data_IF_749869372162
#
_entry.id   IF_749869372162
#
_cell.length_a   1.000
_cell.length_b   1.000
_cell.length_c   1.000
_cell.angle_alpha   90.00
_cell.angle_beta   90.00
_cell.angle_gamma   90.00
#
_symmetry.space_group_name_H-M   'P 1'
#
loop_
_entity.id
_entity.type
_entity.pdbx_description
1 polymer ?
#
# COMPACT_ATOMS: atom_id res chain seq x y z
N UNK A 1 35.54 37.78 10.72
CA UNK A 1 35.37 37.04 11.85
C UNK A 1 34.07 35.63 11.44
N UNK A 2 34.39 34.79 10.85
CA UNK A 2 33.50 33.54 9.99
C UNK A 2 32.95 32.62 11.09
N UNK A 3 31.66 32.79 11.60
CA UNK A 3 31.22 31.94 12.45
C UNK A 3 29.61 31.12 11.60
N UNK A 4 30.24 30.19 10.91
CA UNK A 4 29.19 28.95 11.20
C UNK A 4 27.84 28.85 10.44
N UNK A 5 27.63 28.46 9.39
CA UNK A 5 26.35 27.74 8.93
C UNK A 5 26.25 26.75 9.48
N UNK A 6 25.49 26.43 9.94
CA UNK A 6 24.47 25.10 10.43
C UNK A 6 23.57 24.65 9.46
N UNK A 7 23.55 23.81 8.52
CA UNK A 7 22.45 24.04 7.41
C UNK A 7 21.56 22.95 8.47
N UNK A 8 19.96 23.43 8.67
CA UNK A 8 19.16 22.41 8.77
C UNK A 8 18.96 21.29 7.96
N UNK A 9 18.91 19.96 8.77
CA UNK A 9 17.86 19.07 8.91
C UNK A 9 17.84 18.57 7.12
N UNK A 10 19.12 18.15 6.51
CA UNK A 10 19.46 16.77 5.87
C UNK A 10 18.67 15.32 6.11
N UNK A 11 17.43 15.45 7.00
CA UNK A 11 16.88 13.90 6.88
C UNK A 11 15.92 13.96 5.92
N UNK A 12 16.50 13.63 4.61
CA UNK A 12 15.51 13.06 3.69
C UNK A 12 14.74 11.60 4.05
N UNK A 13 13.36 11.82 4.89
CA UNK A 13 12.38 10.78 4.56
C UNK A 13 13.52 9.62 3.54
N UNK A 14 13.44 8.06 4.05
CA UNK A 14 13.82 7.34 3.15
C UNK A 14 12.20 6.60 3.07
N UNK A 15 11.82 7.69 1.92
CA UNK A 15 10.53 7.14 1.30
C UNK A 15 10.93 5.68 1.00
N UNK A 16 9.76 4.79 1.39
CA UNK A 16 9.81 3.28 1.52
C UNK A 16 9.18 3.31 0.06
N UNK A 17 10.61 3.73 -0.84
CA UNK A 17 10.39 2.50 -2.00
C UNK A 17 10.33 1.27 -1.80
N UNK A 18 9.04 0.47 -1.58
CA UNK A 18 8.83 -0.43 -1.72
C UNK A 18 9.57 -1.14 -3.22
N UNK A 19 10.22 -2.08 -2.95
CA UNK A 19 11.80 -2.53 -3.92
C UNK A 19 10.24 -3.08 -4.94
N UNK A 20 10.69 -2.19 -6.44
CA UNK A 20 9.87 -2.90 -7.38
C UNK A 20 10.46 -4.06 -7.67
N UNK A 21 9.76 -5.52 -7.68
CA UNK A 21 10.55 -6.33 -8.35
C UNK A 21 10.78 -6.44 -9.69
N UNK A 22 12.28 -6.38 -10.39
CA UNK A 22 12.21 -6.65 -11.55
C UNK A 22 11.23 -7.94 -12.56
N UNK A 23 10.18 -7.42 -13.25
CA UNK A 23 9.30 -8.39 -13.94
C UNK A 23 10.16 -8.88 -14.77
N UNK A 24 10.28 -10.14 -14.89
CA UNK A 24 10.79 -11.06 -15.62
C UNK A 24 10.56 -10.79 -17.14
N UNK A 25 11.40 -11.01 -17.97
CA UNK A 25 10.99 -10.46 -19.13
C UNK A 25 10.21 -11.42 -19.85
N UNK A 26 9.05 -10.74 -20.35
CA UNK A 26 8.20 -11.57 -21.41
C UNK A 26 8.44 -12.40 -22.71
N UNK A 27 8.09 -13.85 -22.62
CA UNK A 27 8.56 -14.97 -23.43
C UNK A 27 8.52 -14.95 -25.16
N UNK A 28 7.01 -14.78 -24.71
CA UNK A 28 5.76 -14.98 -25.53
C UNK A 28 6.07 -13.42 -27.11
N UNK A 29 6.73 -12.15 -26.59
CA UNK A 29 6.74 -11.07 -28.22
C UNK A 29 8.10 -12.21 -29.07
N UNK A 30 8.96 -12.73 -27.91
CA UNK A 30 9.55 -13.03 -29.00
C UNK A 30 9.07 -14.42 -30.12
N UNK A 31 8.81 -15.30 -29.22
CA UNK A 31 8.07 -16.39 -30.03
C UNK A 31 7.01 -16.10 -31.04
N UNK A 32 6.33 -15.19 -30.95
CA UNK A 32 5.40 -14.59 -31.70
C UNK A 32 6.17 -13.67 -33.09
N UNK A 33 7.31 -13.15 -33.08
CA UNK A 33 7.91 -12.95 -33.98
C UNK A 33 8.55 -13.30 -34.95
N UNK A 34 8.88 -15.11 -34.08
CA UNK A 34 9.44 -15.86 -34.99
C UNK A 34 8.42 -17.11 -36.00
N UNK A 35 7.33 -16.61 -35.15
CA UNK A 35 5.99 -17.32 -35.54
C UNK A 35 5.83 -16.44 -36.95
N UNK A 36 5.37 -15.13 -37.06
CA UNK A 36 5.33 -14.71 -37.95
C UNK A 36 6.04 -14.40 -39.23
N UNK A 37 7.26 -14.44 -38.66
CA UNK A 37 8.18 -14.91 -39.71
C UNK A 37 8.22 -16.12 -40.70
N UNK A 38 7.71 -17.40 -39.89
CA UNK A 38 7.95 -18.76 -40.34
C UNK A 38 6.84 -19.05 -41.36
N UNK A 39 5.53 -17.55 -40.87
CA UNK A 39 4.46 -17.55 -41.62
C UNK A 39 4.56 -17.24 -43.14
N UNK A 40 5.40 -15.82 -43.18
CA UNK A 40 5.49 -15.41 -44.08
C UNK A 40 6.59 -16.06 -45.08
N UNK A 41 7.85 -16.99 -44.75
CA UNK A 41 8.70 -17.43 -45.15
C UNK A 41 7.69 -19.04 -45.96
N UNK A 42 6.69 -19.44 -45.36
CA UNK A 42 5.48 -20.92 -45.65
C UNK A 42 4.48 -20.05 -46.78
N UNK A 43 4.10 -19.04 -46.86
CA UNK A 43 3.37 -18.39 -47.73
C UNK A 43 4.28 -18.00 -48.86
N UNK A 44 5.70 -17.71 -48.69
CA UNK A 44 6.37 -17.78 -50.02
C UNK A 44 6.56 -18.39 -50.91
N UNK A 45 7.20 -19.84 -49.59
CA UNK A 45 7.23 -21.01 -50.34
C UNK A 45 5.86 -21.66 -51.64
N UNK A 46 4.91 -21.73 -50.54
CA UNK A 46 3.49 -21.74 -51.51
C UNK A 46 3.02 -21.31 -52.77
N UNK A 47 3.21 -19.85 -53.07
CA UNK A 47 3.17 -19.53 -53.96
C UNK A 47 4.14 -19.58 -55.31
N UNK A 48 5.15 -20.35 -55.50
CA UNK A 48 6.51 -21.25 -55.92
C UNK A 48 6.04 -22.18 -56.57
N UNK A 49 4.75 -22.83 -55.85
CA UNK A 49 4.13 -24.42 -56.13
C UNK A 49 3.40 -24.44 -57.18
N UNK A 50 2.98 -23.33 -57.61
CA UNK A 50 1.93 -23.04 -59.30
C UNK A 50 3.04 -23.59 -60.49
N UNK A 51 4.37 -22.75 -59.92
CA UNK A 51 5.30 -22.53 -61.50
C UNK A 51 6.21 -23.95 -61.29
N UNK A 52 6.61 -24.60 -60.41
CA UNK A 52 7.30 -25.62 -60.55
C UNK A 52 6.00 -26.65 -60.96
N UNK A 53 4.46 -26.69 -60.42
CA UNK A 53 4.26 -28.01 -61.34
C UNK A 53 3.46 -27.86 -62.88
N UNK A 54 3.75 -26.65 -63.03
CA UNK A 54 3.73 -25.92 -64.60
C UNK A 54 4.77 -26.86 -65.15
N UNK A 55 5.52 -26.53 -64.66
CA UNK A 55 7.31 -26.79 -65.59
C UNK A 55 7.55 -28.47 -65.34
N UNK A 56 6.65 -29.46 -64.25
CA UNK A 56 6.70 -30.90 -64.43
C UNK A 56 5.69 -31.14 -65.07
N UNK A 57 4.17 -30.35 -65.25
CA UNK A 57 3.81 -30.89 -66.61
C UNK A 57 4.42 -30.87 -67.72
N UNK A 58 4.79 -30.10 -67.89
CA UNK A 58 5.91 -29.60 -69.79
C UNK A 58 6.87 -30.66 -69.44
N UNK A 59 6.93 -31.67 -68.34
CA UNK A 59 7.93 -32.42 -68.75
C UNK A 59 9.45 -32.02 -69.03
N UNK A 60 9.65 -30.75 -68.62
CA UNK A 60 10.62 -30.54 -68.38
C UNK A 60 12.14 -31.37 -67.54
N UNK A 61 12.92 -31.43 -67.74
CA UNK A 61 13.71 -32.27 -67.29
C UNK A 61 14.83 -31.65 -65.92
N UNK A 62 14.27 -32.60 -64.49
CA UNK A 62 14.51 -32.47 -63.66
C UNK A 62 13.31 -31.94 -62.91
N UNK A 63 12.63 -31.03 -63.47
CA UNK A 63 11.05 -30.52 -63.05
C UNK A 63 10.04 -31.21 -61.87
N UNK A 64 9.95 -32.37 -62.20
CA UNK A 64 9.31 -33.52 -60.71
C UNK A 64 10.45 -33.67 -59.47
N UNK A 65 11.64 -34.03 -59.83
CA UNK A 65 12.18 -33.96 -58.26
C UNK A 65 12.52 -33.08 -57.76
N UNK A 66 12.52 -31.44 -58.49
CA UNK A 66 12.40 -30.16 -57.91
C UNK A 66 11.12 -29.50 -57.39
N UNK A 67 9.79 -30.32 -58.13
CA UNK A 67 8.89 -30.00 -57.23
C UNK A 67 8.35 -30.96 -56.07
N UNK A 68 8.55 -32.18 -55.92
CA UNK A 68 9.07 -32.51 -54.74
C UNK A 68 10.14 -32.06 -53.59
N UNK A 69 10.75 -32.26 -53.57
CA UNK A 69 11.81 -31.49 -53.10
C UNK A 69 11.18 -30.08 -52.21
N UNK A 70 10.30 -29.16 -53.39
CA UNK A 70 9.83 -28.03 -53.29
C UNK A 70 8.76 -28.16 -51.84
N UNK A 71 7.78 -29.60 -52.22
CA UNK A 71 6.70 -29.54 -51.29
C UNK A 71 7.58 -30.26 -50.06
N UNK A 72 7.98 -30.63 -49.81
CA UNK A 72 9.34 -31.36 -48.88
C UNK A 72 9.40 -30.19 -48.07
N UNK A 73 9.95 -29.38 -48.33
CA UNK A 73 10.15 -27.86 -47.86
C UNK A 73 9.22 -27.18 -47.44
N UNK A 74 8.11 -27.31 -48.13
CA UNK A 74 6.65 -26.74 -47.35
C UNK A 74 6.24 -27.82 -46.67
N UNK A 75 6.21 -28.72 -46.73
CA UNK A 75 6.02 -29.68 -45.01
C UNK A 75 6.94 -29.53 -43.84
N UNK A 76 7.74 -29.02 -44.31
CA UNK A 76 8.71 -29.06 -42.96
C UNK A 76 8.74 -27.66 -42.44
N UNK A 77 8.28 -26.72 -43.60
CA UNK A 77 8.26 -25.12 -42.70
C UNK A 77 6.70 -25.07 -42.26
N UNK A 78 5.63 -25.80 -42.35
CA UNK A 78 4.42 -26.37 -41.79
C UNK A 78 4.48 -26.66 -40.16
N UNK A 79 5.79 -27.86 -40.30
CA UNK A 79 5.71 -28.25 -39.15
C UNK A 79 6.65 -27.55 -38.16
N UNK A 80 7.50 -26.93 -38.61
CA UNK A 80 8.20 -26.16 -37.72
C UNK A 80 6.87 -24.71 -37.30
N UNK A 81 6.14 -24.28 -38.07
CA UNK A 81 5.06 -22.94 -37.84
C UNK A 81 4.10 -23.61 -36.68
N UNK A 82 4.20 -25.06 -36.44
CA UNK A 82 3.33 -25.73 -35.96
C UNK A 82 3.49 -25.99 -34.38
N UNK A 83 5.17 -25.96 -34.26
CA UNK A 83 5.75 -25.72 -33.32
C UNK A 83 6.22 -25.02 -32.58
N UNK A 84 6.26 -23.80 -33.63
CA UNK A 84 6.24 -22.14 -33.00
C UNK A 84 5.10 -21.96 -32.10
N UNK A 85 3.73 -22.28 -32.82
CA UNK A 85 2.44 -21.89 -32.64
C UNK A 85 2.63 -22.76 -31.64
N UNK A 86 2.91 -23.46 -31.15
CA UNK A 86 2.62 -24.55 -29.57
C UNK A 86 3.70 -23.79 -28.62
N UNK A 87 4.42 -23.36 -28.94
CA UNK A 87 5.37 -22.86 -28.12
C UNK A 87 4.95 -21.32 -27.75
N UNK A 88 4.34 -20.55 -28.44
CA UNK A 88 3.52 -19.40 -27.88
C UNK A 88 2.42 -19.49 -27.40
N UNK A 89 1.95 -20.16 -27.31
CA UNK A 89 0.41 -20.86 -26.45
C UNK A 89 1.67 -21.31 -25.14
N UNK A 90 2.28 -21.58 -25.00
CA UNK A 90 3.07 -22.06 -23.62
C UNK A 90 3.55 -20.77 -23.20
N UNK A 91 4.13 -20.04 -23.97
CA UNK A 91 4.60 -18.81 -23.47
C UNK A 91 4.07 -18.16 -23.03
N UNK A 92 2.69 -18.17 -23.89
CA UNK A 92 2.12 -16.68 -23.11
C UNK A 92 1.57 -17.23 -21.81
N UNK A 93 1.34 -18.86 -21.61
CA UNK A 93 0.86 -19.37 -20.16
C UNK A 93 1.72 -18.63 -19.28
N UNK A 94 2.86 -19.22 -19.56
CA UNK A 94 4.26 -18.78 -18.41
C UNK A 94 3.95 -17.63 -18.34
N UNK A 95 4.19 -16.54 -19.36
CA UNK A 95 4.09 -15.17 -19.36
C UNK A 95 3.17 -14.69 -17.38
N UNK A 96 1.82 -14.95 -17.98
CA UNK A 96 0.50 -14.96 -17.43
C UNK A 96 1.26 -15.20 -16.14
N UNK A 97 1.40 -16.88 -15.69
CA UNK A 97 1.61 -17.72 -14.63
C UNK A 97 2.70 -16.38 -13.60
N UNK A 98 3.90 -16.33 -14.49
CA UNK A 98 4.66 -15.21 -14.01
C UNK A 98 4.25 -13.73 -12.97
N UNK A 99 3.42 -13.35 -14.34
CA UNK A 99 2.51 -11.85 -13.74
C UNK A 99 2.05 -12.05 -12.40
N UNK A 100 0.98 -13.00 -12.22
CA UNK A 100 0.68 -13.78 -11.16
C UNK A 100 0.98 -13.53 -9.88
N UNK A 101 2.07 -14.52 -10.27
CA UNK A 101 3.29 -14.85 -8.66
C UNK A 101 3.60 -13.49 -8.47
N UNK A 102 4.27 -12.44 -9.47
CA UNK A 102 4.74 -11.17 -8.88
C UNK A 102 3.81 -9.99 -8.46
N UNK A 103 2.52 -10.17 -8.89
CA UNK A 103 1.64 -9.32 -8.20
C UNK A 103 1.24 -9.80 -6.66
N UNK A 104 1.05 -11.46 -6.70
CA UNK A 104 0.96 -11.84 -5.60
C UNK A 104 2.40 -11.66 -4.20
N UNK A 105 3.13 -11.54 -4.70
CA UNK A 105 4.41 -11.64 -4.15
C UNK A 105 4.37 -10.08 -3.47
N UNK A 106 3.98 -9.06 -4.33
CA UNK A 106 3.59 -7.42 -4.30
C UNK A 106 2.71 -7.39 -3.17
N UNK A 107 1.74 -7.65 -3.27
CA UNK A 107 0.36 -7.72 -2.50
C UNK A 107 1.09 -8.54 -0.88
N UNK A 108 1.21 -9.05 -1.08
CA UNK A 108 1.97 -9.73 0.47
C UNK A 108 2.87 -9.27 1.33
N UNK A 109 4.42 -8.53 0.53
CA UNK A 109 4.82 -7.46 0.75
C UNK A 109 3.84 -6.48 1.62
N UNK A 110 3.12 -5.93 0.65
CA UNK A 110 2.51 -4.57 0.97
C UNK A 110 1.50 -5.01 2.25
N UNK A 111 0.86 -6.05 2.24
CA UNK A 111 -0.01 -6.56 3.78
C UNK A 111 1.23 -6.63 4.94
N UNK A 112 2.50 -6.68 4.91
CA UNK A 112 3.07 -6.99 5.62
C UNK A 112 3.94 -5.35 6.35
N UNK A 113 3.93 -4.73 5.06
CA UNK A 113 3.79 -3.50 5.74
C UNK A 113 3.43 -2.95 6.14
N UNK A 114 1.55 -2.87 5.93
CA UNK A 114 0.52 -2.52 6.54
C UNK A 114 0.57 -2.93 7.96
N UNK A 115 0.69 -4.45 8.33
CA UNK A 115 0.27 -4.76 9.38
C UNK A 115 1.53 -4.69 10.37
N UNK A 116 2.52 -4.08 9.76
CA UNK A 116 4.02 -3.19 10.59
C UNK A 116 3.75 -2.13 11.22
N UNK A 117 3.06 -1.37 10.51
CA UNK A 117 2.33 0.28 10.42
C UNK A 117 1.08 0.22 11.08
N UNK A 118 -0.07 -0.53 11.13
CA UNK A 118 -0.86 -0.65 11.85
C UNK A 118 -0.42 -1.41 13.54
N UNK A 119 0.59 -1.92 13.38
CA UNK A 119 1.57 -2.24 15.03
C UNK A 119 2.02 -1.07 15.18
N UNK A 120 2.76 -0.21 14.95
CA UNK A 120 3.31 1.03 15.65
C UNK A 120 1.99 2.19 15.75
N UNK A 121 1.37 1.89 14.87
CA UNK A 121 0.03 3.09 15.15
C UNK A 121 -0.59 2.79 16.80
N UNK A 122 -0.75 1.33 16.94
CA UNK A 122 -1.07 0.88 18.41
C UNK A 122 -0.31 1.31 19.24
N UNK A 123 0.90 0.93 19.40
CA UNK A 123 2.13 1.30 20.30
C UNK A 123 2.20 2.85 20.18
N UNK A 124 1.64 3.89 19.22
CA UNK A 124 1.82 5.06 19.38
C UNK A 124 0.41 5.59 20.51
N UNK A 125 -0.64 4.99 20.07
CA UNK A 125 -1.19 5.15 20.82
C UNK A 125 -1.62 5.02 22.09
N UNK A 126 -1.01 3.71 22.57
CA UNK A 126 -0.68 3.26 24.16
C UNK A 126 0.05 4.65 24.71
N UNK A 127 1.27 5.26 23.86
CA UNK A 127 1.92 6.01 24.53
C UNK A 127 0.99 7.69 24.67
N UNK A 128 -0.51 7.66 23.58
CA UNK A 128 -1.09 8.82 23.85
C UNK A 128 -1.72 8.46 25.02
N UNK A 129 -2.46 7.77 25.78
CA UNK A 129 -3.44 7.55 26.63
C UNK A 129 -2.29 7.74 27.80
N UNK A 130 -1.03 6.74 27.78
CA UNK A 130 0.07 7.20 28.92
C UNK A 130 0.19 9.07 29.16
N UNK A 131 0.41 9.73 28.29
CA UNK A 131 0.32 11.20 28.52
C UNK A 131 -1.26 11.76 28.85
N UNK A 132 -1.96 10.76 28.29
CA UNK A 132 -3.48 11.54 28.85
C UNK A 132 -3.74 11.43 30.47
N UNK A 133 -3.27 9.94 30.92
CA UNK A 133 -3.30 9.94 31.97
C UNK A 133 -2.81 10.67 33.20
N UNK A 134 -1.10 10.80 32.99
CA UNK A 134 -0.36 12.05 33.45
C UNK A 134 -1.00 13.69 33.26
N UNK A 135 -1.51 13.87 32.07
CA UNK A 135 -1.79 15.08 32.13
C UNK A 135 -3.07 15.27 33.14
N UNK A 136 -4.28 14.27 33.17
CA UNK A 136 -5.14 14.32 33.31
C UNK A 136 -5.28 14.38 35.43
N UNK A 137 -4.05 13.62 36.18
CA UNK A 137 -3.77 13.35 37.16
C UNK A 137 -2.69 15.14 37.67
N UNK A 138 -2.47 15.43 36.33
CA UNK A 138 -1.52 16.58 36.92
C UNK A 138 -2.57 17.99 36.75
N UNK A 139 -3.57 17.95 35.85
CA UNK A 139 -4.52 18.88 35.92
C UNK A 139 -5.41 18.53 37.45
N UNK A 140 -5.61 17.72 37.95
CA UNK A 140 -6.50 17.29 39.11
C UNK A 140 -5.40 17.56 40.14
N UNK A 141 -4.32 17.79 40.10
CA UNK A 141 -3.71 18.21 40.83
C UNK A 141 -3.68 20.13 41.00
N UNK A 142 -3.52 20.51 39.68
CA UNK A 142 -3.92 22.07 39.62
C UNK A 142 -5.33 22.64 40.30
N UNK A 143 -6.26 21.80 39.62
CA UNK A 143 -7.67 22.18 40.08
C UNK A 143 -7.79 22.09 41.69
N UNK A 144 -7.20 20.91 42.18
CA UNK A 144 -7.26 20.77 43.56
C UNK A 144 -6.41 22.19 44.56
N UNK A 145 -5.27 22.23 43.86
CA UNK A 145 -4.75 23.20 44.41
C UNK A 145 -5.13 24.79 44.31
N UNK A 146 -5.49 25.02 42.94
CA UNK A 146 -6.74 26.10 42.85
C UNK A 146 -7.97 26.44 43.59
N UNK A 147 -9.05 24.97 43.93
CA UNK A 147 -9.72 25.51 45.36
C UNK A 147 -9.26 25.41 46.40
N UNK A 148 -8.27 25.03 46.76
CA UNK A 148 -7.51 25.37 48.35
C UNK A 148 -7.23 26.44 48.30
N UNK A 149 -6.72 27.42 47.23
CA UNK A 149 -6.27 28.97 47.49
C UNK A 149 -7.78 29.51 47.60
N UNK A 150 -8.88 29.44 46.79
CA UNK A 150 -9.98 29.96 47.07
C UNK A 150 -11.18 29.62 48.50
N UNK A 151 -10.54 28.65 48.76
CA UNK A 151 -11.21 28.15 50.13
C UNK A 151 -10.10 28.73 51.66
N UNK A 152 -8.98 29.16 51.02
CA UNK A 152 -7.98 29.96 51.58
C UNK A 152 -8.15 31.38 52.05
N UNK A 153 -9.17 31.91 51.17
CA UNK A 153 -9.47 33.45 51.05
C UNK A 153 -9.98 34.18 52.23
N UNK A 154 -8.69 35.08 53.24
CA UNK A 154 -9.35 35.86 54.06
C UNK A 154 -10.93 36.10 54.52
N UNK A 155 -10.93 35.94 55.55
CA UNK A 155 -12.48 36.45 55.82
C UNK A 155 -12.93 38.04 55.84
N UNK A 156 -13.64 38.59 54.82
CA UNK A 156 -13.63 39.73 54.83
C UNK A 156 -13.04 39.96 53.29
N UNK A 157 -12.65 39.37 52.93
CA UNK A 157 -12.07 39.96 51.79
C UNK A 157 -12.68 38.65 50.49
N UNK A 158 -12.23 39.31 49.13
CA UNK A 158 -13.03 38.74 47.90
C UNK A 158 -11.98 38.49 46.83
N UNK A 159 -12.18 37.86 46.39
CA UNK A 159 -10.94 37.38 45.20
C UNK A 159 -11.68 38.39 43.83
N UNK A 160 -10.56 38.91 43.13
CA UNK A 160 -11.68 39.73 42.07
C UNK A 160 -11.99 38.99 41.42
N UNK A 161 -12.49 39.28 39.96
CA UNK A 161 -12.85 38.73 39.34
C UNK A 161 -11.65 38.97 37.85
N UNK A 162 -10.43 38.36 37.72
CA UNK A 162 -9.87 38.54 36.44
C UNK A 162 -9.63 37.29 35.66
N UNK A 163 -9.30 37.72 34.22
CA UNK A 163 -9.29 36.85 33.13
C UNK A 163 -7.88 36.57 32.62
N UNK A 164 -7.67 35.47 32.10
CA UNK A 164 -6.10 35.44 31.82
C UNK A 164 -5.64 35.88 29.93
N UNK A 165 -4.75 36.46 29.82
CA UNK A 165 -4.79 36.48 28.50
C UNK A 165 -5.12 37.90 27.70
N UNK A 166 -4.45 38.39 26.59
CA UNK A 166 -5.59 39.14 25.99
C UNK A 166 -6.39 38.97 25.31
N UNK A 167 -7.46 40.48 26.13
CA UNK A 167 -8.79 40.13 25.94
C UNK A 167 -9.93 39.12 26.53
N UNK A 168 -8.83 38.25 27.25
CA UNK A 168 -9.46 37.33 28.42
C UNK A 168 -9.60 35.97 27.56
N UNK A 169 -8.91 36.06 26.23
CA UNK A 169 -8.91 34.78 25.94
C UNK A 169 -8.43 33.42 26.68
N UNK A 170 -7.55 33.59 27.77
CA UNK A 170 -7.77 32.11 28.50
C UNK A 170 -8.81 32.19 29.80
N UNK A 171 -9.45 32.36 30.18
CA UNK A 171 -11.07 32.29 30.54
C UNK A 171 -10.24 32.77 32.15
N UNK A 172 -11.35 32.92 33.05
CA UNK A 172 -11.30 33.52 34.56
C UNK A 172 -9.80 32.88 34.98
N UNK A 173 -9.26 33.75 35.82
CA UNK A 173 -7.66 33.22 36.21
C UNK A 173 -7.98 32.13 37.72
N UNK A 174 -9.36 32.07 38.16
CA UNK A 174 -9.85 31.33 39.32
C UNK A 174 -10.26 29.92 38.59
N UNK A 175 -10.84 29.67 37.63
CA UNK A 175 -11.98 28.63 36.81
C UNK A 175 -11.02 27.82 35.80
N UNK A 176 -11.76 27.31 34.73
CA UNK A 176 -11.60 26.68 33.79
C UNK A 176 -10.23 27.08 32.91
N UNK A 177 -9.45 26.94 33.04
CA UNK A 177 -8.73 27.22 32.18
C UNK A 177 -8.05 26.10 30.86
N UNK A 178 -8.91 25.50 29.79
CA UNK A 178 -9.03 24.91 28.93
C UNK A 178 -8.71 25.59 27.63
N UNK A 179 -8.86 27.09 27.48
CA UNK A 179 -8.62 27.62 26.34
C UNK A 179 -6.77 27.69 26.58
N UNK A 180 -6.20 28.25 27.67
CA UNK A 180 -5.06 28.80 28.26
C UNK A 180 -4.22 27.21 27.67
N UNK A 181 -4.41 26.06 28.26
CA UNK A 181 -3.90 25.02 27.78
C UNK A 181 -3.82 24.45 26.60
N UNK A 182 -4.92 24.60 25.81
CA UNK A 182 -4.65 24.62 24.18
C UNK A 182 -4.13 25.61 23.63
N UNK A 183 -3.99 26.89 24.27
CA UNK A 183 -3.45 27.70 23.15
C UNK A 183 -1.52 27.18 23.31
N UNK A 184 -1.53 26.57 24.81
CA UNK A 184 -0.17 25.75 24.85
C UNK A 184 0.79 24.71 24.30
N UNK A 185 -0.35 23.59 24.21
CA UNK A 185 -0.46 22.67 23.73
C UNK A 185 0.07 23.26 21.99
N UNK A 186 -1.26 24.04 21.37
CA UNK A 186 -0.85 24.23 19.91
C UNK A 186 0.81 24.81 19.92
N UNK A 187 1.24 25.87 20.98
CA UNK A 187 2.29 26.26 20.60
C UNK A 187 3.52 25.49 20.55
N UNK A 188 3.23 24.32 21.76
CA UNK A 188 4.34 23.56 21.62
C UNK A 188 4.42 22.08 20.59
N UNK A 189 3.76 21.83 20.07
CA UNK A 189 3.04 21.11 18.82
C UNK A 189 4.05 20.80 17.83
N UNK A 190 4.55 19.55 17.74
CA UNK A 190 5.59 19.67 16.51
C UNK A 190 4.77 19.64 15.35
N UNK A 191 5.50 20.34 14.50
CA UNK A 191 5.29 20.21 12.87
C UNK A 191 4.81 19.24 12.10
N UNK A 192 4.74 18.75 11.09
CA UNK A 192 3.92 17.50 10.96
C UNK A 192 5.33 16.83 9.86
N UNK A 193 5.83 15.85 9.58
CA UNK A 193 6.74 16.01 8.74
C UNK A 193 6.10 15.68 7.39
N UNK A 194 5.00 16.47 6.46
CA UNK A 194 4.88 16.42 5.56
C UNK A 194 4.79 18.05 5.32
N UNK A 195 4.99 19.05 6.29
CA UNK A 195 5.02 20.59 6.03
C UNK A 195 3.69 20.93 6.24
N UNK A 196 2.62 20.41 6.31
CA UNK A 196 1.21 20.75 5.83
C UNK A 196 0.71 20.72 7.39
N UNK A 197 1.53 22.17 8.33
CA UNK A 197 1.02 22.14 9.49
C UNK A 197 1.36 21.48 10.80
N UNK A 198 0.76 21.52 12.02
CA UNK A 198 0.77 21.04 13.35
C UNK A 198 0.08 19.93 13.98
N UNK A 199 0.81 19.24 14.57
CA UNK A 199 -0.27 17.85 15.06
C UNK A 199 -1.13 18.55 16.53
N UNK A 200 -2.45 18.63 16.26
CA UNK A 200 -3.05 19.11 17.57
C UNK A 200 -3.56 18.18 18.16
N UNK A 201 -3.42 18.38 19.49
CA UNK A 201 -4.29 16.82 20.20
C UNK A 201 -5.26 17.43 20.59
N UNK A 202 -6.51 16.74 19.95
CA UNK A 202 -7.74 16.78 20.68
C UNK A 202 -8.38 17.00 22.38
N UNK A 203 -8.87 18.50 22.01
CA UNK A 203 -9.32 18.75 23.73
C UNK A 203 -11.29 18.27 23.54
N UNK A 204 -10.96 16.83 23.95
CA UNK A 204 -12.62 16.15 24.38
C UNK A 204 -13.06 16.23 25.43
N UNK A 205 -13.79 16.80 25.52
CA UNK A 205 -15.14 16.95 26.52
C UNK A 205 -16.10 15.37 26.53
N UNK A 206 -16.17 15.05 27.38
CA UNK A 206 -16.90 13.82 27.27
C UNK A 206 -18.43 14.46 26.77
N UNK A 207 -18.64 12.78 26.35
CA UNK A 207 -19.97 13.31 26.15
C UNK A 207 -21.63 13.23 26.52
N UNK A 208 -22.21 13.87 26.75
CA UNK A 208 -23.47 13.91 27.90
C UNK A 208 -23.82 12.40 28.13
N UNK A 209 -23.60 11.48 27.92
CA UNK A 209 -23.83 9.88 27.67
C UNK A 209 -23.05 9.74 28.51
N UNK A 210 -21.53 9.81 28.19
CA UNK A 210 -20.27 9.34 29.05
C UNK A 210 -20.39 9.87 30.50
N UNK A 211 -21.19 11.50 30.81
CA UNK A 211 -21.31 11.95 32.20
C UNK A 211 -22.31 11.18 32.76
N UNK A 212 -23.16 10.48 32.03
CA UNK A 212 -24.49 9.91 32.86
C UNK A 212 -24.03 8.40 33.32
N UNK A 213 -23.02 7.51 32.18
CA UNK A 213 -22.64 6.54 32.36
C UNK A 213 -22.07 6.14 33.74
N UNK A 214 -21.21 5.09 33.88
CA UNK A 214 -20.17 4.74 35.16
C UNK A 214 -19.06 4.87 34.08
N UNK A 215 -17.96 5.38 34.61
CA UNK A 215 -17.04 5.35 34.30
C UNK A 215 -15.84 4.18 34.11
N UNK A 216 -16.28 3.27 35.27
CA UNK A 216 -15.66 1.92 35.30
C UNK A 216 -16.21 0.96 34.41
N UNK A 217 -17.30 1.51 33.89
CA UNK A 217 -17.84 0.70 32.48
C UNK A 217 -17.27 0.52 31.12
N UNK A 218 -16.61 1.81 31.19
CA UNK A 218 -15.86 2.01 29.91
C UNK A 218 -15.11 1.39 29.68
N UNK A 219 -14.97 0.98 28.47
CA UNK A 219 -13.63 0.10 27.93
C UNK A 219 -12.39 0.82 27.75
N UNK A 220 -11.38 -0.06 28.03
CA UNK A 220 -10.09 0.44 27.52
C UNK A 220 -9.60 1.00 25.96
N UNK A 221 -10.03 2.76 25.85
CA UNK A 221 -10.03 2.83 24.52
C UNK A 221 -8.75 1.90 23.81
N UNK A 222 -7.17 1.56 24.13
CA UNK A 222 -6.36 0.85 23.52
C UNK A 222 -6.93 -0.84 23.13
N UNK A 223 -7.90 -1.50 24.04
CA UNK A 223 -8.35 -2.39 23.45
C UNK A 223 -9.63 -2.42 22.14
N UNK A 224 -10.13 -1.25 21.89
CA UNK A 224 -11.06 -1.18 21.25
C UNK A 224 -10.38 -0.71 19.74
N UNK A 225 -9.40 -0.05 19.60
CA UNK A 225 -8.72 0.36 19.01
C UNK A 225 -7.76 -0.77 18.38
N UNK A 226 -7.36 -1.97 19.41
CA UNK A 226 -6.61 -3.13 18.81
C UNK A 226 -7.94 -4.03 18.55
N UNK A 227 -9.15 -3.83 18.70
CA UNK A 227 -10.37 -4.75 18.28
C UNK A 227 -10.34 -4.36 16.57
N UNK A 228 -10.49 -2.96 16.45
CA UNK A 228 -10.80 -2.44 15.29
C UNK A 228 -9.66 -2.78 14.20
N UNK A 229 -8.12 -2.35 14.59
CA UNK A 229 -7.17 -2.69 13.76
C UNK A 229 -6.57 -3.88 13.45
N UNK A 230 -7.42 -5.13 14.57
CA UNK A 230 -7.28 -6.30 13.95
C UNK A 230 -8.42 -6.44 12.86
N UNK A 231 -9.55 -6.23 12.91
CA UNK A 231 -10.51 -6.32 12.54
C UNK A 231 -10.45 -5.67 10.38
N UNK A 232 -9.55 -4.44 10.47
CA UNK A 232 -9.13 -4.19 9.24
C UNK A 232 -8.32 -4.73 8.85
N UNK A 233 -7.19 -5.40 9.45
CA UNK A 233 -6.30 -6.37 8.90
C UNK A 233 -6.71 -7.41 8.15
N UNK A 234 -7.86 -8.23 9.07
CA UNK A 234 -8.54 -9.35 8.51
C UNK A 234 -9.24 -9.02 7.10
N UNK A 235 -9.74 -7.75 7.23
CA UNK A 235 -10.84 -7.56 6.18
C UNK A 235 -10.07 -7.25 4.72
N UNK A 236 -8.47 -6.59 4.76
CA UNK A 236 -7.59 -6.15 3.78
C UNK A 236 -6.93 -7.64 3.46
N UNK A 237 -6.78 -8.98 4.51
CA UNK A 237 -6.28 -9.53 3.84
C UNK A 237 -7.46 -10.83 3.34
N UNK A 238 -8.51 -10.97 3.42
CA UNK A 238 -9.87 -11.39 2.56
C UNK A 238 -9.68 -10.94 1.27
N UNK A 239 -9.90 -9.40 1.09
CA UNK A 239 -9.41 -8.92 0.00
C UNK A 239 -8.39 -9.16 -1.23
N UNK A 240 -7.51 -9.40 -0.79
CA UNK A 240 -5.96 -9.72 -0.96
C UNK A 240 -5.93 -11.22 -1.45
N UNK A 241 -6.65 -12.44 -0.74
CA UNK A 241 -7.03 -13.54 -1.10
C UNK A 241 -8.11 -13.70 -2.29
N UNK A 242 -8.85 -12.83 -1.86
CA UNK A 242 -9.46 -12.50 -3.24
C UNK A 242 -9.10 -12.22 -4.75
N UNK A 243 -8.47 -11.49 -4.57
CA UNK A 243 -7.65 -10.93 -5.59
C UNK A 243 -6.32 -11.37 -6.49
N UNK A 244 -6.07 -12.18 -5.45
CA UNK A 244 -4.94 -13.53 -5.46
C UNK A 244 -5.86 -14.74 -6.70
N UNK A 245 -6.81 -14.69 -5.66
CA UNK A 245 -7.88 -15.80 -6.45
C UNK A 245 -8.00 -15.77 -7.86
N UNK A 246 -8.89 -14.36 -8.00
CA UNK A 246 -9.08 -14.20 -9.20
C UNK A 246 -8.23 -13.98 -10.46
N UNK A 247 -6.76 -13.20 -9.49
CA UNK A 247 -6.00 -13.13 -10.95
C UNK A 247 -5.23 -14.93 -11.26
N UNK A 248 -5.13 -15.44 -10.62
CA UNK A 248 -4.85 -17.00 -10.70
C UNK A 248 -5.84 -18.00 -11.55
N UNK A 249 -7.28 -17.81 -11.37
CA UNK A 249 -8.01 -17.84 -12.24
C UNK A 249 -8.27 -17.69 -13.55
N UNK A 250 -7.74 -16.28 -13.91
CA UNK A 250 -7.62 -15.42 -14.83
C UNK A 250 -6.45 -16.10 -15.95
N UNK A 251 -5.56 -16.25 -15.00
CA UNK A 251 -4.26 -16.94 -15.73
C UNK A 251 -4.25 -18.55 -15.91
N UNK A 252 -5.23 -19.13 -15.85
CA UNK A 252 -5.43 -20.65 -16.02
C UNK A 252 -4.62 -21.79 -14.87
N UNK A 253 -4.60 -21.20 -14.01
CA UNK A 253 -3.63 -21.89 -13.39
C UNK A 253 -5.31 -22.61 -12.19
N UNK A 254 -5.15 -24.31 -11.78
CA UNK A 254 -5.88 -25.27 -11.36
C UNK A 254 -4.89 -24.86 -9.67
N UNK A 255 -5.78 -25.68 -9.15
CA UNK A 255 -5.30 -25.29 -7.91
C UNK A 255 -4.36 -26.28 -7.52
N UNK A 256 -4.27 -27.34 -8.48
CA UNK A 256 -2.93 -28.85 -8.84
C UNK A 256 -1.88 -27.75 -8.60
N UNK A 257 -1.92 -26.29 -9.41
CA UNK A 257 -0.63 -25.80 -9.41
C UNK A 257 -0.17 -25.11 -7.89
N UNK A 258 -1.24 -25.34 -7.07
CA UNK A 258 -0.93 -24.08 -5.73
C UNK A 258 -0.02 -25.09 -5.10
N UNK A 259 0.32 -26.52 -4.83
CA UNK A 259 1.03 -27.30 -4.33
C UNK A 259 2.65 -26.89 -4.67
N UNK A 260 3.08 -26.39 -5.89
CA UNK A 260 4.60 -25.86 -6.20
C UNK A 260 4.74 -24.59 -6.06
N UNK A 261 4.14 -23.56 -5.83
CA UNK A 261 4.36 -22.24 -6.15
C UNK A 261 4.40 -21.84 -4.16
N UNK A 262 4.11 -22.02 -3.21
CA UNK A 262 4.32 -21.64 -2.08
C UNK A 262 5.52 -22.49 -1.14
#
# INVERSE_FOLDING_TARGET
MTMFRGKPGQQAEEVHELPQPEQPAQRAPAVREKLECALGALVELEEQVAEYALDAAERKPGAADKLSGHRAKIAAAQTAADELRSALRLAEKLDRKNQVAAATRMRSEQLEVFTKEMTEREKAMDVVLKAGAEMAAAYGRYSEATLRVLAAVPVGTAVPMMSIGSEGFGGPAFGTLERLILAEFYRLAPERSDGVGRFVVPFAKPSSEQFRGNAGAIRPGIEELRDADAAIVADISKQIDKLNDEAMRAAGISTDDRKHAA
#
